data_IF_592179516103
#
_entry.id   IF_592179516103
#
_cell.length_a   1.000
_cell.length_b   1.000
_cell.length_c   1.000
_cell.angle_alpha   90.00
_cell.angle_beta   90.00
_cell.angle_gamma   90.00
#
_symmetry.space_group_name_H-M   'P 1'
#
loop_
_entity.id
_entity.type
_entity.pdbx_description
1 polymer ?
#
# COMPACT_ATOMS: atom_id res chain seq x y z
N UNK A 1 -6.86 0.12 38.49
CA UNK A 1 -7.72 -0.42 36.82
C UNK A 1 -7.08 0.48 35.82
N UNK A 2 -6.53 1.40 35.86
CA UNK A 2 -6.38 1.87 34.17
C UNK A 2 -4.96 2.28 33.76
N UNK A 3 -3.96 0.94 34.44
CA UNK A 3 -2.61 0.46 34.08
C UNK A 3 -2.33 -0.82 32.88
N UNK A 4 -3.65 -1.90 33.24
CA UNK A 4 -3.22 -2.83 32.76
C UNK A 4 -3.81 -2.73 31.20
N UNK A 5 -4.77 -2.01 30.93
CA UNK A 5 -5.41 -1.88 29.42
C UNK A 5 -4.21 -1.19 28.19
N UNK A 6 -3.19 -0.68 28.58
CA UNK A 6 -2.17 -0.20 27.98
C UNK A 6 -1.61 -1.58 27.88
N UNK A 7 -0.85 -1.89 28.72
CA UNK A 7 0.13 -3.01 28.33
C UNK A 7 -0.45 -4.07 27.33
N UNK A 8 -1.61 -4.57 27.46
CA UNK A 8 -2.43 -5.41 26.37
C UNK A 8 -2.53 -4.60 25.40
N UNK A 9 -2.22 -3.87 24.78
CA UNK A 9 -2.42 -3.17 23.92
C UNK A 9 -1.20 -2.81 22.86
N UNK A 10 -0.03 -2.56 23.61
CA UNK A 10 1.43 -2.71 23.37
C UNK A 10 1.32 -4.30 23.09
N UNK A 11 1.37 -5.28 23.44
CA UNK A 11 1.58 -6.14 23.07
C UNK A 11 1.02 -6.68 21.70
N UNK A 12 -0.54 -6.38 21.60
CA UNK A 12 -1.14 -6.87 20.79
C UNK A 12 -0.59 -6.45 19.54
N UNK A 13 -0.24 -4.37 19.51
CA UNK A 13 0.56 -4.21 18.31
C UNK A 13 1.72 -4.75 17.88
N UNK A 14 2.55 -5.31 18.87
CA UNK A 14 3.66 -6.09 18.39
C UNK A 14 3.51 -7.23 18.21
N UNK A 15 2.65 -8.20 18.39
CA UNK A 15 2.34 -9.25 17.70
C UNK A 15 2.06 -8.74 16.15
N UNK A 16 0.82 -7.80 15.87
CA UNK A 16 0.38 -7.29 14.70
C UNK A 16 1.79 -6.99 13.81
N UNK A 17 2.79 -6.00 14.00
CA UNK A 17 3.80 -5.67 13.20
C UNK A 17 4.37 -6.82 12.78
N UNK A 18 4.68 -7.74 13.78
CA UNK A 18 5.72 -8.77 13.41
C UNK A 18 4.95 -9.93 12.64
N UNK A 19 3.89 -9.89 12.40
CA UNK A 19 2.81 -11.43 11.74
C UNK A 19 3.33 -9.85 10.18
N UNK A 20 2.78 -8.41 10.11
CA UNK A 20 2.85 -7.84 9.00
C UNK A 20 4.12 -8.09 8.45
N UNK A 21 5.37 -7.99 9.02
CA UNK A 21 6.75 -8.52 8.68
C UNK A 21 6.97 -9.75 7.93
N UNK A 22 6.35 -10.70 8.75
CA UNK A 22 6.13 -12.21 7.98
C UNK A 22 5.65 -12.64 6.80
N UNK A 23 4.34 -11.93 6.69
CA UNK A 23 3.78 -11.62 5.67
C UNK A 23 4.66 -11.15 4.44
N UNK A 24 4.80 -9.84 4.56
CA UNK A 24 5.71 -9.42 3.47
C UNK A 24 7.07 -10.34 3.16
N UNK A 25 7.44 -10.94 4.42
CA UNK A 25 8.56 -11.66 3.51
C UNK A 25 9.00 -12.94 3.00
N UNK A 26 7.37 -13.37 3.37
CA UNK A 26 7.12 -14.61 2.47
C UNK A 26 6.47 -14.43 0.75
N UNK A 27 5.35 -13.20 1.13
CA UNK A 27 4.93 -13.07 -0.23
C UNK A 27 4.99 -11.61 -0.79
N UNK A 28 6.24 -11.01 -0.60
CA UNK A 28 6.62 -10.16 -0.82
C UNK A 28 6.18 -8.66 -0.88
N UNK A 29 6.85 -7.81 -1.11
CA UNK A 29 6.66 -6.33 -0.47
C UNK A 29 5.31 -5.84 -1.31
N UNK A 30 4.30 -5.17 -0.28
CA UNK A 30 2.83 -4.52 -0.86
C UNK A 30 1.81 -5.99 -0.93
N UNK A 31 2.08 -7.18 -0.24
CA UNK A 31 0.98 -8.37 0.09
C UNK A 31 0.20 -7.66 0.73
N UNK A 32 0.43 -6.80 2.56
CA UNK A 32 -0.22 -6.20 2.88
C UNK A 32 0.33 -4.79 3.36
N UNK A 33 -0.40 -3.84 3.79
CA UNK A 33 0.27 -2.36 4.11
C UNK A 33 -1.45 -1.71 4.56
N UNK A 34 -1.00 -0.91 5.29
CA UNK A 34 -2.13 0.33 5.83
C UNK A 34 -2.69 1.25 4.82
N UNK A 35 -3.88 1.34 4.83
CA UNK A 35 -4.11 2.28 3.99
C UNK A 35 -4.08 4.21 4.29
N UNK A 36 -2.90 4.45 3.35
CA UNK A 36 -2.30 6.07 3.57
C UNK A 36 -0.82 5.31 3.85
N UNK A 37 -0.47 4.06 3.82
CA UNK A 37 1.10 4.35 3.40
C UNK A 37 1.34 5.03 2.75
N UNK A 38 2.60 5.58 2.28
CA UNK A 38 3.17 5.72 1.21
C UNK A 38 4.19 4.70 0.28
N UNK A 39 3.63 4.09 -0.68
CA UNK A 39 4.32 3.16 -1.17
C UNK A 39 5.97 3.41 -1.46
N UNK A 40 5.94 1.79 -1.58
CA UNK A 40 8.00 1.68 -1.16
C UNK A 40 8.48 2.52 -2.98
N UNK A 41 9.64 3.38 -2.59
CA UNK A 41 10.39 3.87 -3.31
C UNK A 41 10.81 2.63 -4.27
N UNK A 42 10.99 3.36 -5.62
CA UNK A 42 12.11 2.70 -6.53
C UNK A 42 11.44 2.06 -8.09
N UNK A 43 9.95 2.20 -8.00
CA UNK A 43 9.26 1.49 -9.08
C UNK A 43 9.87 2.60 -10.41
N UNK A 44 10.33 1.85 -11.70
CA UNK A 44 10.26 2.56 -12.46
C UNK A 44 8.32 2.86 -13.17
N UNK A 45 7.98 3.83 -13.79
CA UNK A 45 6.88 4.29 -13.74
C UNK A 45 6.59 5.19 -15.10
N UNK A 46 5.34 5.40 -15.70
CA UNK A 46 5.28 6.02 -17.22
C UNK A 46 3.63 7.04 -16.52
N UNK A 47 3.63 8.11 -16.93
CA UNK A 47 2.48 8.99 -16.49
C UNK A 47 1.68 8.68 -17.15
N UNK A 48 0.50 8.88 -16.76
CA UNK A 48 -0.26 8.64 -16.93
C UNK A 48 -1.20 9.63 -17.84
N UNK A 49 -0.59 11.02 -17.92
CA UNK A 49 -1.14 12.31 -18.38
C UNK A 49 -2.10 13.20 -17.86
N UNK A 50 -2.32 12.19 -16.60
CA UNK A 50 -3.26 13.43 -15.37
C UNK A 50 -2.56 13.28 -14.11
N UNK A 51 -2.18 15.03 -13.71
CA UNK A 51 -1.61 15.09 -12.42
C UNK A 51 -2.26 14.44 -11.08
N UNK A 52 -3.91 14.71 -11.17
CA UNK A 52 -4.42 14.21 -10.02
C UNK A 52 -4.53 12.68 -9.93
N UNK A 53 -4.46 11.81 -11.31
CA UNK A 53 -4.16 10.35 -11.13
C UNK A 53 -2.79 9.75 -11.12
N UNK A 54 -1.74 10.73 -11.30
CA UNK A 54 0.10 10.14 -11.13
C UNK A 54 -0.28 10.50 -9.32
N UNK A 55 -0.72 10.94 -9.03
CA UNK A 55 -0.49 11.90 -7.56
C UNK A 55 -0.98 10.48 -7.01
N UNK A 56 -2.28 10.19 -7.07
CA UNK A 56 -3.13 9.36 -6.46
C UNK A 56 -3.26 7.82 -6.49
N UNK A 57 -1.91 7.55 -7.62
CA UNK A 57 -1.53 6.06 -7.67
C UNK A 57 -0.43 5.76 -6.60
N UNK A 58 0.16 6.70 -5.90
CA UNK A 58 0.81 6.88 -5.15
C UNK A 58 2.85 6.94 -5.70
N UNK A 59 2.72 6.76 -6.65
CA UNK A 59 3.90 5.94 -7.11
C UNK A 59 4.51 7.26 -8.31
N UNK A 60 3.47 8.16 -8.41
CA UNK A 60 3.27 9.07 -9.78
C UNK A 60 3.29 8.49 -10.88
N UNK A 61 2.61 7.70 -11.43
CA UNK A 61 1.89 7.08 -12.34
C UNK A 61 1.92 5.48 -12.89
N UNK A 62 1.86 4.85 -13.93
CA UNK A 62 1.72 3.62 -14.17
C UNK A 62 2.95 2.56 -13.88
N UNK A 63 2.70 1.40 -12.91
CA UNK A 63 4.38 1.18 -12.69
C UNK A 63 4.50 -0.01 -14.23
N UNK A 64 5.78 0.49 -14.40
CA UNK A 64 6.55 -0.70 -15.44
C UNK A 64 6.65 -2.01 -15.22
N UNK A 65 6.48 -2.94 -15.94
CA UNK A 65 6.49 -4.19 -15.73
C UNK A 65 5.83 -5.11 -14.91
N UNK A 66 4.25 -4.52 -14.80
CA UNK A 66 3.03 -4.98 -13.83
C UNK A 66 2.28 -4.66 -15.22
N UNK A 67 0.81 -5.33 -14.85
CA UNK A 67 0.13 -5.48 -15.80
C UNK A 67 -1.25 -4.46 -15.25
N UNK A 68 -1.56 -3.37 -15.71
CA UNK A 68 -2.42 -2.28 -15.69
C UNK A 68 -3.89 -2.67 -16.35
N UNK A 69 -5.27 -2.70 -15.27
CA UNK A 69 -6.51 -2.56 -15.90
C UNK A 69 -7.34 -1.42 -15.21
N UNK A 70 -7.93 -0.82 -16.70
CA UNK A 70 -8.25 0.25 -16.72
C UNK A 70 -10.20 -0.25 -17.21
N UNK A 71 -11.01 -0.14 -16.68
CA UNK A 71 -12.30 -0.38 -17.02
C UNK A 71 -13.55 1.11 -17.07
N UNK A 72 -14.40 1.12 -17.73
CA UNK A 72 -15.20 2.46 -17.51
C UNK A 72 -16.42 2.02 -18.63
N UNK A 73 -17.55 2.79 -18.86
CA UNK A 73 -18.57 3.02 -19.32
C UNK A 73 -18.22 2.78 -21.20
N UNK A 74 -18.74 3.15 -22.36
CA UNK A 74 -18.47 3.72 -23.40
C UNK A 74 -17.86 5.57 -23.32
N UNK A 75 -17.33 5.64 -23.96
CA UNK A 75 -17.10 7.39 -23.41
C UNK A 75 -16.88 7.77 -22.30
N UNK A 76 -15.93 6.78 -21.39
CA UNK A 76 -15.51 7.02 -20.36
C UNK A 76 -14.37 8.10 -19.98
N UNK A 77 -13.12 8.09 -20.87
CA UNK A 77 -11.86 8.05 -21.00
C UNK A 77 -11.77 8.86 -22.92
#
# INVERSE_FOLDING_TARGET
MAKENNTENTEKLKVLNATLERLEKVYGKGAIMKLGDKPSEGLEVIPSGSIGLDIALGVNGLPKGRVVEIFGPESSG
#
